data_IF_262531037167
#
_entry.id   IF_262531037167
#
_cell.length_a   1.000
_cell.length_b   1.000
_cell.length_c   1.000
_cell.angle_alpha   90.00
_cell.angle_beta   90.00
_cell.angle_gamma   90.00
#
_symmetry.space_group_name_H-M   'P 1'
#
loop_
_entity.id
_entity.type
_entity.pdbx_description
1 polymer ?
#
# COMPACT_ATOMS: atom_id res chain seq x y z
N UNK A 1 -2.05 19.74 -0.96
CA UNK A 1 -1.65 19.94 0.27
C UNK A 1 -2.64 18.27 1.19
N UNK A 2 -0.53 17.68 1.59
CA UNK A 2 -0.63 16.43 2.49
C UNK A 2 -1.13 17.00 3.83
N UNK A 3 -2.48 16.41 4.22
CA UNK A 3 -3.11 15.97 5.60
C UNK A 3 -2.55 14.96 6.11
N UNK A 4 -1.20 15.16 7.04
CA UNK A 4 -0.72 13.98 7.83
C UNK A 4 -0.95 13.04 8.92
N UNK A 5 -2.52 14.07 9.22
CA UNK A 5 -3.60 13.50 9.88
C UNK A 5 -4.54 13.17 8.89
N UNK A 6 -5.29 12.44 7.89
CA UNK A 6 -5.92 11.52 7.06
C UNK A 6 -5.47 10.25 6.97
N UNK A 7 -6.16 9.79 7.67
CA UNK A 7 -6.69 7.57 7.93
C UNK A 7 -6.61 7.36 6.51
N UNK A 8 -7.53 8.28 5.79
CA UNK A 8 -7.46 7.33 4.17
C UNK A 8 -6.01 7.84 3.37
N UNK A 9 -5.44 9.31 3.33
CA UNK A 9 -4.15 8.94 2.89
C UNK A 9 -3.30 7.84 3.42
N UNK A 10 -3.28 7.15 5.01
CA UNK A 10 -2.36 6.16 5.48
C UNK A 10 -2.99 4.96 5.11
N UNK A 11 -4.55 4.93 4.97
CA UNK A 11 -4.33 3.60 4.19
C UNK A 11 -4.65 3.23 2.46
N UNK A 12 -4.33 4.52 1.77
CA UNK A 12 -3.83 4.41 0.35
C UNK A 12 -2.24 4.60 0.57
N UNK A 13 -1.52 4.98 1.56
CA UNK A 13 0.10 4.52 1.69
C UNK A 13 0.25 3.20 1.88
N UNK A 14 -1.05 2.28 2.64
CA UNK A 14 -0.74 1.31 3.06
C UNK A 14 -0.26 0.29 1.75
N UNK A 15 0.73 -0.71 2.12
CA UNK A 15 1.40 -1.80 1.16
C UNK A 15 0.42 -2.78 0.40
N UNK A 16 -0.54 -3.14 0.89
CA UNK A 16 -1.98 -3.78 0.47
C UNK A 16 -2.29 -3.23 -0.03
N UNK A 17 -3.03 -1.97 0.06
CA UNK A 17 -3.53 -1.07 -1.11
C UNK A 17 -2.82 -0.67 -2.60
N UNK A 18 -1.42 -0.77 -2.56
CA UNK A 18 -0.19 -0.42 -3.04
C UNK A 18 -0.58 -1.55 -4.12
N UNK A 19 -0.36 -2.84 -3.74
CA UNK A 19 0.13 -4.00 -4.30
C UNK A 19 -0.99 -4.19 -4.75
N UNK A 20 -2.62 -4.41 -4.48
CA UNK A 20 -3.62 -4.67 -5.27
C UNK A 20 -4.55 -3.60 -5.71
N UNK A 21 -3.93 -2.19 -6.08
CA UNK A 21 -3.87 -1.42 -7.19
C UNK A 21 -3.12 -1.77 -8.48
N UNK A 22 -1.90 -1.65 -8.37
CA UNK A 22 -0.61 -2.76 -9.28
C UNK A 22 -1.80 -4.04 -9.83
N UNK A 23 -2.02 -5.07 -8.84
CA UNK A 23 -3.02 -5.78 -9.90
C UNK A 23 -4.30 -5.72 -10.59
N UNK A 24 -5.42 -4.63 -10.06
CA UNK A 24 -6.14 -4.45 -10.41
C UNK A 24 -5.41 -3.61 -12.16
N UNK A 25 -4.80 -2.76 -12.03
CA UNK A 25 -4.11 -1.44 -13.31
C UNK A 25 -3.54 -2.85 -13.97
N UNK A 26 -3.12 -4.00 -13.72
CA UNK A 26 -2.48 -5.21 -14.73
C UNK A 26 -3.59 -5.85 -15.26
N UNK A 27 -4.88 -6.20 -14.72
CA UNK A 27 -6.11 -6.51 -14.96
C UNK A 27 -6.28 -6.16 -16.41
N UNK A 28 -6.71 -4.69 -16.09
CA UNK A 28 -7.35 -3.85 -17.19
C UNK A 28 -6.40 -3.77 -17.68
N UNK A 29 -5.22 -3.78 -18.10
CA UNK A 29 -3.94 -3.90 -19.06
C UNK A 29 -3.72 -5.19 -19.75
N UNK A 30 -4.32 -6.22 -19.01
CA UNK A 30 -3.88 -7.74 -19.25
C UNK A 30 -4.29 -7.78 -21.12
N UNK A 31 -4.76 -7.54 -22.02
CA UNK A 31 -4.71 -7.21 -23.36
C UNK A 31 -4.01 -6.80 -24.43
N UNK A 32 -2.97 -5.85 -23.35
CA UNK A 32 -1.54 -5.07 -24.32
C UNK A 32 -0.42 -6.33 -23.88
N UNK A 33 -0.61 -6.92 -23.68
CA UNK A 33 0.37 -8.26 -22.85
C UNK A 33 0.43 -9.33 -23.61
N UNK A 34 0.59 -9.32 -25.26
CA UNK A 34 0.64 -10.07 -26.65
C UNK A 34 1.26 -11.57 -26.07
N UNK A 35 2.53 -11.38 -25.36
CA UNK A 35 3.27 -12.58 -25.25
C UNK A 35 3.60 -13.13 -23.88
N UNK A 36 3.21 -13.28 -23.25
CA UNK A 36 3.02 -14.12 -22.01
C UNK A 36 4.20 -13.07 -20.84
N UNK A 37 4.69 -12.78 -21.44
CA UNK A 37 5.45 -11.79 -20.65
C UNK A 37 5.41 -10.53 -19.19
N UNK A 38 3.91 -10.70 -19.32
CA UNK A 38 3.12 -9.51 -18.49
C UNK A 38 2.67 -9.95 -17.19
N UNK A 39 2.98 -11.45 -16.61
CA UNK A 39 3.22 -11.55 -15.43
C UNK A 39 4.49 -11.78 -15.22
N UNK A 40 5.53 -11.64 -15.74
CA UNK A 40 7.13 -11.93 -14.81
C UNK A 40 7.14 -10.26 -14.59
N UNK A 41 6.83 -9.30 -15.43
CA UNK A 41 6.94 -7.59 -15.34
C UNK A 41 6.09 -7.45 -14.38
N UNK A 42 4.55 -8.16 -14.13
CA UNK A 42 3.69 -7.89 -12.50
C UNK A 42 4.75 -8.51 -11.56
N UNK A 43 5.04 -9.54 -11.34
CA UNK A 43 6.21 -9.84 -10.66
C UNK A 43 7.34 -9.24 -9.86
N UNK A 44 7.99 -8.71 -10.88
CA UNK A 44 8.69 -7.80 -10.53
C UNK A 44 8.91 -6.38 -9.76
N UNK A 45 7.44 -6.14 -10.38
CA UNK A 45 6.84 -4.74 -9.90
C UNK A 45 6.20 -5.01 -8.35
N UNK A 46 5.57 -6.16 -8.03
CA UNK A 46 5.19 -6.08 -6.71
C UNK A 46 6.18 -6.19 -5.97
N UNK A 47 7.02 -7.36 -6.34
CA UNK A 47 8.44 -7.21 -5.46
C UNK A 47 9.44 -5.94 -5.43
N UNK A 48 9.68 -5.12 -6.07
CA UNK A 48 10.36 -3.93 -5.75
C UNK A 48 9.18 -3.14 -5.14
N UNK A 49 7.97 -3.17 -5.23
CA UNK A 49 7.03 -2.62 -3.93
C UNK A 49 7.24 -2.97 -2.72
N UNK A 50 7.12 -4.79 -2.83
CA UNK A 50 7.33 -4.62 -0.86
C UNK A 50 9.07 -4.49 -0.83
N UNK A 51 10.09 -4.18 -1.59
CA UNK A 51 10.98 -4.21 -1.00
C UNK A 51 11.34 -2.43 -0.56
N UNK A 52 10.95 -1.85 -1.49
CA UNK A 52 10.54 0.05 -0.82
C UNK A 52 10.34 -0.04 0.76
N UNK A 53 8.91 -0.98 0.25
CA UNK A 53 8.08 -0.35 1.78
C UNK A 53 8.71 -0.51 2.78
N UNK A 54 9.29 -1.89 2.52
CA UNK A 54 10.47 -2.66 3.69
C UNK A 54 11.26 -1.00 4.30
N UNK A 55 11.90 -1.07 3.17
CA UNK A 55 13.44 0.03 3.15
C UNK A 55 12.86 1.48 4.05
N UNK A 56 11.40 1.82 3.54
CA UNK A 56 10.90 3.25 4.31
C UNK A 56 10.04 2.92 5.51
N UNK A 57 9.98 1.57 6.00
CA UNK A 57 9.38 1.41 7.17
C UNK A 57 10.39 0.89 8.25
N UNK A 58 11.59 0.69 7.68
CA UNK A 58 12.93 0.63 8.58
C UNK A 58 13.41 1.88 9.16
N UNK A 59 13.47 3.36 8.08
CA UNK A 59 13.76 4.16 8.03
C UNK A 59 12.62 4.80 9.16
N UNK A 60 11.68 4.82 8.44
CA UNK A 60 10.25 5.34 9.39
C UNK A 60 10.82 4.87 10.89
N UNK A 61 10.92 3.72 11.26
CA UNK A 61 11.50 2.87 12.57
C UNK A 61 12.44 3.21 13.54
N UNK A 62 13.41 3.95 12.56
CA UNK A 62 14.91 4.96 12.68
C UNK A 62 14.60 6.20 12.93
N UNK A 63 13.84 6.74 12.32
CA UNK A 63 13.40 7.72 12.60
C UNK A 63 12.37 8.43 13.93
N UNK A 64 11.56 7.25 14.01
CA UNK A 64 10.38 7.55 15.55
C UNK A 64 12.02 7.06 16.78
N UNK A 65 13.17 6.07 16.11
CA UNK A 65 13.51 6.16 17.91
C UNK A 65 14.60 7.38 17.88
N UNK A 66 14.79 8.04 17.29
CA UNK A 66 15.38 9.26 17.02
C UNK A 66 14.80 10.63 17.73
N UNK A 67 13.28 10.76 16.87
CA UNK A 67 12.31 11.53 17.16
C UNK A 67 11.23 11.09 17.60
N UNK A 68 10.85 10.72 18.59
CA UNK A 68 9.64 9.77 18.80
C UNK A 68 8.13 10.81 18.71
N UNK A 69 8.52 12.52 18.49
CA UNK A 69 7.41 12.53 18.17
C UNK A 69 6.92 13.07 17.04
N UNK A 70 7.68 12.44 16.11
CA UNK A 70 7.03 12.21 14.50
C UNK A 70 6.13 10.86 14.63
N UNK A 71 6.19 10.11 15.64
CA UNK A 71 5.63 9.08 15.33
C UNK A 71 3.81 9.37 15.40
N UNK A 72 3.47 8.12 14.53
CA UNK A 72 2.26 8.84 13.73
C UNK A 72 0.86 8.51 15.13
N UNK A 73 -0.02 9.44 15.29
CA UNK A 73 -1.19 9.05 15.75
C UNK A 73 -1.48 7.84 15.36
N UNK A 74 -2.49 7.14 16.19
CA UNK A 74 -3.02 5.90 15.90
C UNK A 74 -4.62 5.75 15.40
N UNK A 75 -5.06 5.46 13.97
CA UNK A 75 -5.75 5.49 12.93
C UNK A 75 -7.26 6.08 13.70
N UNK A 76 -7.39 5.08 14.36
CA UNK A 76 -8.89 5.69 15.23
C UNK A 76 -8.67 6.68 15.71
N UNK A 77 -7.97 7.95 16.18
CA UNK A 77 -8.28 8.93 16.25
C UNK A 77 -8.33 10.07 15.42
N UNK A 78 -8.22 9.84 13.94
CA UNK A 78 -8.06 10.28 12.80
C UNK A 78 -9.77 10.70 12.32
N UNK A 79 -10.05 11.81 11.95
CA UNK A 79 -11.57 12.45 12.20
C UNK A 79 -11.97 11.31 10.78
N UNK A 80 -11.18 11.29 9.84
CA UNK A 80 -11.53 10.45 8.60
C UNK A 80 -11.58 8.85 8.75
N UNK A 81 -11.49 8.32 10.45
CA UNK A 81 -11.05 6.72 10.16
C UNK A 81 -12.15 6.65 9.55
N UNK A 82 -13.73 6.52 10.16
CA UNK A 82 -15.14 5.94 9.69
C UNK A 82 -15.11 5.85 8.19
N UNK A 83 -14.72 6.76 7.11
CA UNK A 83 -14.37 6.79 5.75
C UNK A 83 -13.03 6.01 5.35
N UNK A 84 -11.97 5.64 6.37
CA UNK A 84 -11.18 5.54 5.96
C UNK A 84 -11.38 3.82 6.22
N UNK A 85 -11.90 3.28 7.00
CA UNK A 85 -12.63 1.97 6.76
C UNK A 85 -13.47 1.40 5.31
N UNK A 86 -13.90 2.38 5.30
CA UNK A 86 -14.79 2.02 3.87
C UNK A 86 -13.31 1.65 2.81
N UNK A 87 -12.44 2.42 2.77
CA UNK A 87 -11.49 1.71 1.76
C UNK A 87 -10.76 0.48 2.10
N UNK A 88 -10.72 -0.01 3.36
CA UNK A 88 -10.28 -0.92 3.90
C UNK A 88 -11.13 -2.19 3.44
N UNK A 89 -12.24 -2.07 2.98
CA UNK A 89 -13.12 -3.29 1.97
C UNK A 89 -13.08 -2.58 0.52
N UNK A 90 -12.24 -2.13 0.10
CA UNK A 90 -11.95 -1.61 -1.59
C UNK A 90 -11.21 -3.17 -2.12
N UNK A 91 -11.75 -3.64 -2.76
CA UNK A 91 -11.33 -4.24 -3.79
C UNK A 91 -9.51 -4.47 -3.69
N UNK A 92 -9.44 -3.49 -3.85
CA UNK A 92 -7.21 -3.39 -4.14
C UNK A 92 -7.09 -3.37 -2.72
N UNK A 93 -7.46 -3.00 -1.39
CA UNK A 93 -6.98 -3.41 -0.43
C UNK A 93 -6.69 -5.00 -0.21
N UNK A 94 -7.94 -5.51 0.07
CA UNK A 94 -8.26 -7.02 0.11
C UNK A 94 -7.59 -7.93 -1.17
N UNK A 95 -6.79 -7.59 -1.94
CA UNK A 95 -6.61 -8.32 -2.96
C UNK A 95 -5.36 -8.16 -2.61
N UNK A 96 -5.28 -7.40 -1.95
CA UNK A 96 -3.32 -6.52 -1.84
C UNK A 96 -3.01 -7.41 -0.45
N UNK A 97 -3.82 -7.59 0.79
CA UNK A 97 -3.90 -8.16 1.92
C UNK A 97 -3.22 -9.55 1.57
N UNK A 98 -4.48 -10.43 0.30
CA UNK A 98 -4.17 -11.68 0.04
C UNK A 98 -2.44 -12.17 -0.43
N UNK A 99 -1.80 -11.02 -1.15
CA UNK A 99 -0.76 -10.98 -1.57
C UNK A 99 -0.05 -10.97 -0.67
N UNK A 100 -0.16 -9.88 0.60
CA UNK A 100 0.77 -9.95 1.41
C UNK A 100 1.31 -11.25 1.96
N UNK A 101 -0.31 -11.83 2.49
CA UNK A 101 0.05 -13.16 2.99
C UNK A 101 0.51 -14.50 2.59
N UNK A 102 0.66 -14.20 0.88
CA UNK A 102 0.64 -15.41 -0.08
C UNK A 102 2.56 -15.08 -0.46
N UNK A 103 2.73 -14.04 0.08
CA UNK A 103 4.91 -13.44 -0.77
C UNK A 103 5.23 -13.37 0.98
#
# INVERSE_FOLDING_TARGET
>A
MHKPNSAIERIKNHLAYKLGKVMIDFSHQRNNYKYGGGYIALFKKLYKIKKQHKKEQKIYQQTIQVFPQLKYPNLETCSDYEQALKYKFHLSYMLGEVLIQTF
#
